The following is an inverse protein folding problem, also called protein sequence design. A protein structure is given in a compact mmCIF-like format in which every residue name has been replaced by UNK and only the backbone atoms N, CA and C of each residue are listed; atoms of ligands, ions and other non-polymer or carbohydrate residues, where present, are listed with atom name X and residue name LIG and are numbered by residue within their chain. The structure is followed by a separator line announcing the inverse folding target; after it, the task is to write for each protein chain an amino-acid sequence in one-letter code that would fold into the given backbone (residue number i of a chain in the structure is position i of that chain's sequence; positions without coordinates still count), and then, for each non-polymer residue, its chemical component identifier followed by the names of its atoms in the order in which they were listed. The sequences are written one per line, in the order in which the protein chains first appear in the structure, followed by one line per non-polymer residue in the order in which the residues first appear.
data_IF_250521650955
#
_entry.id   IF_250521650955
#
_cell.length_a   1.000
_cell.length_b   1.000
_cell.length_c   1.000
_cell.angle_alpha   90.00
_cell.angle_beta   90.00
_cell.angle_gamma   90.00
#
_symmetry.space_group_name_H-M   'P 1'
#
loop_
_entity.id
_entity.type
_entity.pdbx_description
1 polymer ?
#
# COMPACT_ATOMS: atom_id res chain seq x y z
N UNK A 1 -6.60 2.73 -2.81
CA UNK A 1 -5.53 2.68 -3.91
C UNK A 1 -5.14 3.83 -4.68
N UNK A 2 -5.87 4.62 -5.41
CA UNK A 2 -5.72 6.10 -5.85
C UNK A 2 -4.73 6.85 -4.76
N UNK A 3 -5.39 7.14 -3.71
CA UNK A 3 -4.47 7.54 -2.67
C UNK A 3 -3.16 7.38 -2.13
N UNK A 4 -3.42 5.70 -2.85
CA UNK A 4 -1.74 5.60 -2.03
C UNK A 4 -0.69 5.24 -3.46
N UNK A 5 -1.31 5.13 -4.77
CA UNK A 5 -0.42 5.36 -5.34
C UNK A 5 0.04 6.83 -5.89
N UNK A 6 -1.13 8.36 -5.54
CA UNK A 6 -0.82 9.68 -6.08
C UNK A 6 0.32 9.94 -4.64
N UNK A 7 0.29 9.52 -3.82
CA UNK A 7 0.99 9.76 -2.05
C UNK A 7 2.08 8.90 -2.16
N UNK A 8 2.49 8.45 -3.49
CA UNK A 8 3.94 6.82 -3.89
C UNK A 8 4.03 5.73 -2.90
N UNK A 9 2.84 5.52 -2.30
CA UNK A 9 2.97 4.13 -1.40
C UNK A 9 2.84 2.66 -1.77
N UNK A 10 2.72 1.96 -1.07
CA UNK A 10 2.25 0.90 -1.41
C UNK A 10 1.15 0.44 -0.61
N UNK A 11 0.51 -0.82 -0.96
CA UNK A 11 -0.95 -0.93 -0.45
C UNK A 11 -1.06 -2.43 -0.13
N UNK A 12 -1.76 -2.58 1.01
CA UNK A 12 -1.60 -4.08 1.68
C UNK A 12 -3.46 -4.68 1.55
N UNK A 13 -3.85 -5.04 1.13
CA UNK A 13 -5.04 -5.58 1.30
C UNK A 13 -5.27 -7.11 2.16
N UNK A 14 -5.81 -6.95 3.56
CA UNK A 14 -6.18 -8.12 4.26
C UNK A 14 -7.46 -8.41 3.24
N UNK A 15 -7.60 -9.46 2.84
CA UNK A 15 -8.89 -10.09 2.63
C UNK A 15 -9.24 -11.79 2.00
N UNK A 16 -10.27 -12.42 1.97
CA UNK A 16 -10.90 -13.41 1.76
C UNK A 16 -10.52 -13.67 0.61
N UNK A 17 -10.16 -14.99 -0.28
CA UNK A 17 -10.09 -15.20 -1.78
C UNK A 17 -11.55 -14.91 -2.46
N UNK A 18 -10.84 -14.02 -3.66
CA UNK A 18 -12.23 -14.41 -4.93
C UNK A 18 -12.43 -13.27 -4.95
N UNK A 19 -11.99 -12.01 -3.89
CA UNK A 19 -13.17 -10.73 -4.02
C UNK A 19 -12.27 -9.65 -5.07
N UNK A 20 -11.70 -10.70 -6.25
CA UNK A 20 -11.51 -9.66 -7.51
C UNK A 20 -10.20 -8.64 -7.63
N UNK A 21 -9.44 -8.95 -6.25
CA UNK A 21 -8.19 -8.31 -5.93
C UNK A 21 -7.09 -7.68 -7.27
N UNK A 22 -7.09 -9.51 -8.15
CA UNK A 22 -6.28 -9.38 -9.29
C UNK A 22 -6.93 -8.24 -10.32
N UNK A 23 -7.82 -8.48 -10.51
CA UNK A 23 -8.75 -7.44 -11.80
C UNK A 23 -8.58 -6.03 -11.28
N UNK A 24 -8.68 -5.52 -10.32
CA UNK A 24 -9.00 -3.92 -9.14
C UNK A 24 -7.14 -3.71 -9.72
N UNK A 25 -6.19 -4.29 -9.59
CA UNK A 25 -4.81 -4.11 -9.82
C UNK A 25 -4.61 -4.27 -11.51
N UNK A 26 -5.06 -5.03 -12.04
CA UNK A 26 -5.16 -4.91 -13.44
C UNK A 26 -5.86 -3.38 -14.42
N UNK A 27 -6.92 -3.32 -13.91
CA UNK A 27 -7.83 -2.57 -14.10
C UNK A 27 -7.23 -1.15 -14.18
N UNK A 28 -6.58 -0.87 -12.80
CA UNK A 28 -5.54 0.48 -12.49
C UNK A 28 -4.38 0.10 -13.57
N UNK A 29 -3.59 -0.39 -13.76
CA UNK A 29 -2.39 -0.32 -14.22
C UNK A 29 -3.12 0.17 -16.20
N UNK A 30 -3.66 -1.05 -16.20
CA UNK A 30 -4.34 -0.40 -17.51
C UNK A 30 -5.13 1.07 -17.96
N UNK A 31 -6.02 1.47 -16.79
CA UNK A 31 -6.49 2.92 -16.69
C UNK A 31 -5.78 4.28 -17.09
N UNK A 32 -3.95 3.50 -16.34
CA UNK A 32 -2.90 4.51 -16.35
C UNK A 32 -1.48 4.31 -17.20
N UNK A 33 -2.19 3.57 -18.28
CA UNK A 33 -0.99 3.07 -19.38
C UNK A 33 0.43 2.55 -18.55
N UNK A 34 0.04 1.33 -17.61
CA UNK A 34 1.87 1.30 -16.97
C UNK A 34 1.86 -0.43 -17.14
N UNK A 35 3.04 -0.72 -17.36
CA UNK A 35 2.68 -2.19 -16.82
C UNK A 35 2.62 -2.98 -15.73
N UNK A 36 2.34 -4.04 -16.12
CA UNK A 36 1.69 -5.02 -14.50
C UNK A 36 2.31 -6.24 -14.57
N UNK A 37 3.08 -6.63 -13.21
CA UNK A 37 3.39 -7.84 -12.69
C UNK A 37 2.99 -8.70 -11.67
N UNK A 38 3.02 -9.94 -11.75
CA UNK A 38 2.36 -10.39 -11.00
C UNK A 38 3.43 -11.64 -9.97
N UNK A 39 3.85 -11.62 -8.70
CA UNK A 39 4.03 -12.53 -8.27
C UNK A 39 2.73 -13.66 -7.18
N UNK A 40 2.89 -15.03 -7.44
CA UNK A 40 2.29 -15.61 -6.59
C UNK A 40 3.33 -15.74 -5.03
N UNK A 41 2.98 -15.21 -3.94
CA UNK A 41 4.05 -16.13 -2.85
C UNK A 41 3.68 -17.40 -2.61
N UNK A 42 4.93 -18.57 -2.67
CA UNK A 42 4.65 -19.93 -2.29
C UNK A 42 5.64 -20.06 -1.68
N UNK A 43 5.73 -21.12 -0.86
CA UNK A 43 6.63 -21.40 0.18
C UNK A 43 8.18 -21.84 -0.38
N UNK A 44 8.55 -22.48 -1.79
CA UNK A 44 9.50 -22.51 -2.81
C UNK A 44 9.77 -21.11 -3.28
N UNK A 45 9.16 -20.02 -3.55
CA UNK A 45 9.09 -18.51 -3.90
C UNK A 45 10.77 -18.42 -3.74
N UNK A 46 11.77 -18.23 -4.75
CA UNK A 46 13.00 -17.36 -4.16
C UNK A 46 13.25 -16.00 -4.48
N UNK A 47 13.76 -15.62 -4.12
CA UNK A 47 14.48 -13.92 -3.88
C UNK A 47 14.37 -13.55 -5.65
N UNK A 48 15.30 -14.62 -5.85
CA UNK A 48 15.72 -14.34 -7.49
C UNK A 48 14.07 -14.32 -8.78
N UNK A 49 13.31 -15.53 -8.12
CA UNK A 49 11.93 -14.65 -9.16
C UNK A 49 10.98 -13.49 -8.73
N UNK A 50 11.48 -12.83 -7.75
CA UNK A 50 10.84 -11.49 -7.45
C UNK A 50 11.63 -10.49 -8.08
N UNK A 51 13.17 -10.58 -7.93
CA UNK A 51 13.92 -9.58 -8.56
C UNK A 51 14.23 -9.74 -9.75
N UNK A 52 14.22 -10.82 -9.95
CA UNK A 52 15.28 -11.19 -11.15
C UNK A 52 16.69 -12.36 -11.35
N UNK A 53 16.92 -12.57 -12.18
CA UNK A 53 18.36 -13.69 -12.64
C UNK A 53 19.42 -13.19 -13.64
N UNK A 54 20.46 -13.61 -13.61
CA UNK A 54 21.69 -12.87 -14.38
C UNK A 54 21.76 -14.52 -14.94
N UNK A 55 21.49 -15.00 -16.55
CA UNK A 55 21.24 -15.59 -17.19
C UNK A 55 22.69 -15.58 -18.31
N UNK A 56 23.20 -16.68 -18.88
CA UNK A 56 24.30 -16.70 -19.64
C UNK A 56 23.56 -17.22 -21.14
N UNK A 57 23.77 -16.46 -21.85
CA UNK A 57 23.30 -16.21 -22.74
C UNK A 57 24.08 -16.82 -23.88
N UNK A 58 24.11 -18.17 -24.57
CA UNK A 58 24.84 -18.72 -25.89
C UNK A 58 25.18 -18.30 -26.85
N UNK A 59 24.32 -17.78 -27.00
CA UNK A 59 24.36 -16.83 -28.43
C UNK A 59 25.79 -15.93 -28.97
N UNK A 60 25.39 -15.16 -27.51
CA UNK A 60 26.14 -13.62 -26.85
C UNK A 60 27.87 -14.07 -26.42
N UNK A 61 27.65 -15.26 -25.83
CA UNK A 61 28.55 -15.20 -24.77
C UNK A 61 28.46 -14.47 -23.92
N UNK A 62 27.24 -14.13 -23.35
CA UNK A 62 27.84 -12.89 -22.27
C UNK A 62 26.50 -13.52 -21.03
N UNK A 63 26.77 -12.70 -19.99
CA UNK A 63 25.50 -12.67 -19.25
C UNK A 63 24.77 -11.59 -19.49
N UNK A 64 23.42 -12.02 -19.34
CA UNK A 64 22.40 -11.32 -19.84
C UNK A 64 21.58 -10.85 -18.20
N UNK A 65 21.07 -9.79 -17.49
CA UNK A 65 20.03 -9.82 -16.35
C UNK A 65 18.24 -10.09 -16.71
N UNK A 66 18.03 -11.40 -16.48
CA UNK A 66 16.68 -11.25 -16.45
C UNK A 66 15.80 -10.59 -15.60
N UNK A 67 15.05 -9.28 -16.13
CA UNK A 67 14.28 -8.46 -14.99
C UNK A 67 13.21 -9.96 -14.09
N UNK A 68 12.65 -9.25 -13.01
CA UNK A 68 11.85 -9.78 -12.01
C UNK A 68 10.74 -9.21 -12.20
N UNK A 69 9.43 -9.51 -11.74
CA UNK A 69 8.33 -8.90 -11.83
C UNK A 69 7.96 -7.74 -11.31
N UNK A 70 9.10 -7.31 -10.54
CA UNK A 70 9.19 -5.59 -9.69
C UNK A 70 9.82 -4.72 -10.11
N UNK A 71 10.05 -5.25 -11.75
CA UNK A 71 10.54 -3.95 -12.35
C UNK A 71 9.65 -3.52 -13.04
N UNK A 72 7.88 -4.21 -13.09
CA UNK A 72 6.68 -3.09 -13.82
C UNK A 72 6.00 -2.29 -12.39
N UNK A 73 5.28 -1.05 -12.99
CA UNK A 73 5.33 -0.13 -12.65
C UNK A 73 3.94 -0.19 -11.60
N UNK A 74 2.85 -1.55 -11.93
CA UNK A 74 1.76 -1.83 -10.60
C UNK A 74 2.51 -3.50 -10.31
N UNK A 75 2.73 -3.57 -9.30
CA UNK A 75 3.08 -5.03 -8.97
C UNK A 75 2.20 -5.74 -7.91
N UNK A 76 1.38 -7.15 -8.36
CA UNK A 76 0.32 -7.23 -7.52
C UNK A 76 1.39 -8.77 -6.69
N UNK A 77 1.15 -8.61 -5.12
CA UNK A 77 1.93 -9.84 -4.76
C UNK A 77 0.82 -10.19 -4.00
N UNK A 78 0.63 -11.89 -4.67
CA UNK A 78 -0.72 -12.36 -3.91
C UNK A 78 0.01 -13.08 -2.96
N UNK A 79 -0.76 -13.22 -1.56
CA UNK A 79 -0.33 -14.37 -0.42
C UNK A 79 0.93 -13.98 0.22
N UNK A 80 1.52 -12.58 0.04
CA UNK A 80 3.16 -12.35 0.55
C UNK A 80 3.16 -13.19 1.76
N UNK A 81 2.12 -13.17 2.76
CA UNK A 81 2.95 -14.35 4.30
C UNK A 81 2.68 -15.64 3.92
N UNK A 82 3.13 -16.12 2.75
CA UNK A 82 3.44 -17.65 2.41
C UNK A 82 4.86 -17.67 1.79
N UNK A 83 5.32 -17.35 1.27
CA UNK A 83 6.85 -17.29 1.01
C UNK A 83 7.93 -17.14 2.34
N UNK A 84 9.11 -17.71 2.59
CA UNK A 84 10.34 -17.18 3.23
C UNK A 84 10.29 -15.91 3.33
N UNK A 85 10.84 -15.66 4.50
CA UNK A 85 10.99 -14.34 4.91
C UNK A 85 11.89 -13.44 3.91
N UNK A 86 12.93 -14.66 3.93
CA UNK A 86 14.17 -13.68 2.82
C UNK A 86 13.18 -13.85 1.69
N UNK A 87 12.26 -14.17 0.97
CA UNK A 87 12.04 -13.35 -0.18
C UNK A 87 10.80 -12.67 0.14
N UNK A 88 10.20 -12.46 0.96
CA UNK A 88 9.69 -11.47 1.70
C UNK A 88 10.96 -10.04 1.60
N UNK A 89 12.20 -10.20 2.15
CA UNK A 89 12.88 -9.52 2.65
C UNK A 89 13.18 -8.56 1.10
N UNK A 90 12.99 -9.47 -0.20
CA UNK A 90 13.69 -8.73 -1.66
C UNK A 90 12.66 -8.15 -2.00
N UNK A 91 10.89 -8.48 -1.71
CA UNK A 91 10.26 -7.50 -2.07
C UNK A 91 9.97 -5.90 -1.65
N UNK A 92 9.99 -6.12 -0.23
CA UNK A 92 10.14 -5.20 0.62
C UNK A 92 11.24 -3.98 0.88
N UNK A 93 12.53 -4.47 0.37
CA UNK A 93 14.17 -4.02 0.44
C UNK A 93 13.55 -3.35 -1.38
N UNK A 94 12.99 -3.69 -2.47
CA UNK A 94 12.65 -2.96 -3.69
C UNK A 94 12.03 -2.29 -3.11
N UNK A 95 10.54 -2.03 -2.42
CA UNK A 95 9.50 -1.16 -2.23
C UNK A 95 10.23 -0.06 -1.05
N UNK A 96 11.58 -0.09 -0.34
CA UNK A 96 11.88 0.92 0.03
C UNK A 96 13.07 1.54 -0.77
N UNK A 97 13.76 0.61 -1.09
CA UNK A 97 15.21 1.51 -2.09
C UNK A 97 14.39 1.75 -3.11
N UNK A 98 13.27 1.72 -3.91
CA UNK A 98 13.24 1.42 -5.07
C UNK A 98 13.96 1.29 -6.36
N UNK A 99 15.04 0.51 -6.20
CA UNK A 99 15.46 -0.19 -6.84
C UNK A 99 16.43 -1.35 -6.51
N UNK A 100 16.61 -2.35 -7.24
CA UNK A 100 17.22 -3.70 -6.78
C UNK A 100 18.58 -4.04 -6.97
N UNK A 101 19.52 -4.67 -6.80
CA UNK A 101 20.93 -4.91 -7.20
C UNK A 101 21.31 -7.02 -7.37
N UNK A 102 21.74 -7.16 -8.32
CA UNK A 102 22.25 -8.25 -8.48
C UNK A 102 23.19 -8.62 -9.16
N UNK A 103 23.91 -9.30 -8.75
CA UNK A 103 25.25 -9.70 -9.22
C UNK A 103 26.30 -8.32 -9.41
N UNK A 104 25.91 -7.55 -8.12
CA UNK A 104 26.48 -6.32 -8.01
C UNK A 104 26.35 -5.48 -8.53
N UNK A 105 25.62 -5.48 -10.05
CA UNK A 105 24.58 -3.99 -10.26
C UNK A 105 23.97 -4.00 -9.89
N UNK A 106 23.44 -2.44 -9.80
CA UNK A 106 22.08 -2.18 -9.54
C UNK A 106 21.24 -1.33 -10.74
N UNK A 107 20.04 -1.67 -10.33
CA UNK A 107 18.82 -1.34 -11.02
C UNK A 107 17.70 -0.75 -10.79
N UNK A 108 17.44 0.14 -11.37
CA UNK A 108 16.35 1.32 -10.97
C UNK A 108 15.38 0.67 -11.10
N UNK A 109 13.76 0.87 -10.49
CA UNK A 109 12.85 0.34 -10.51
C UNK A 109 11.68 1.14 -12.20
N UNK A 110 10.96 0.66 -12.22
CA UNK A 110 9.88 1.65 -12.79
C UNK A 110 9.38 2.98 -12.15
N UNK A 111 9.16 3.96 -12.67
CA UNK A 111 8.53 5.23 -12.15
C UNK A 111 7.10 5.59 -12.61
N UNK A 112 5.79 5.39 -12.40
CA UNK A 112 5.45 5.50 -10.79
C UNK A 112 5.99 3.84 -11.08
N UNK A 113 6.53 3.06 -9.45
CA UNK A 113 5.98 2.28 -8.67
C UNK A 113 5.14 1.90 -7.97
N UNK A 114 4.33 0.68 -7.51
CA UNK A 114 3.33 0.63 -6.44
C UNK A 114 3.09 -1.08 -6.51
N UNK A 115 3.73 -1.24 -5.12
CA UNK A 115 3.16 -2.58 -5.15
C UNK A 115 1.65 -2.73 -4.48
N UNK A 116 0.54 -3.45 -4.49
CA UNK A 116 -0.26 -4.38 -4.06
C UNK A 116 -0.13 -5.42 -3.26
N UNK A 117 -0.03 -5.90 -2.09
CA UNK A 117 0.24 -7.23 -1.42
C UNK A 117 -1.25 -7.43 -1.14
N UNK A 118 -1.63 -8.97 -1.31
CA UNK A 118 -2.70 -9.43 -0.11
C UNK A 118 -2.18 -10.19 0.66
N UNK A 119 -2.61 -9.95 2.08
CA UNK A 119 -2.28 -11.59 2.89
C UNK A 119 -3.56 -12.03 3.44
N UNK A 120 -3.75 -13.19 3.91
CA UNK A 120 -5.06 -14.17 4.02
C UNK A 120 -5.06 -14.27 5.81
N UNK A 121 -6.03 -13.67 6.47
CA UNK A 121 -5.36 -14.03 7.62
C UNK A 121 -5.52 -14.96 8.45
N UNK A 122 -6.75 -16.10 7.82
CA UNK A 122 -7.45 -17.17 8.09
C UNK A 122 -6.12 -18.32 8.20
N UNK A 123 -5.50 -18.33 7.32
CA UNK A 123 -4.44 -19.72 7.04
C UNK A 123 -3.62 -19.43 7.87
N UNK A 124 -3.27 -20.37 9.12
CA UNK A 124 -2.29 -20.30 9.81
C UNK A 124 -0.74 -21.51 9.62
N UNK A 125 -1.75 -22.43 9.03
CA UNK A 125 -0.73 -23.61 8.57
C UNK A 125 0.78 -23.17 7.45
N UNK A 126 1.71 -22.71 7.51
CA UNK A 126 3.10 -22.59 6.25
C UNK A 126 2.69 -20.94 6.17
N UNK A 127 2.15 -20.53 6.93
CA UNK A 127 2.41 -18.81 6.70
C UNK A 127 3.17 -18.19 7.65
N UNK A 128 4.27 -17.55 7.52
CA UNK A 128 5.45 -16.35 7.49
C UNK A 128 4.38 -15.33 8.18
N UNK A 129 4.01 -14.43 9.08
CA UNK A 129 3.23 -12.97 9.11
C UNK A 129 4.50 -12.23 8.71
N UNK A 130 4.31 -11.39 8.67
CA UNK A 130 5.04 -9.82 8.18
C UNK A 130 5.48 -9.21 9.51
N UNK A 131 6.66 -8.77 10.03
CA UNK A 131 6.82 -8.11 11.54
C UNK A 131 6.42 -6.64 11.50
N UNK A 132 6.14 -6.15 12.35
CA UNK A 132 5.43 -5.18 12.12
C UNK A 132 6.67 -3.41 11.76
N UNK A 133 7.46 -3.95 11.41
CA UNK A 133 9.07 -3.15 10.92
C UNK A 133 9.02 -3.30 9.18
N UNK A 134 8.33 -4.35 9.23
CA UNK A 134 7.89 -4.70 7.75
C UNK A 134 6.47 -4.40 6.97
N UNK A 135 5.62 -4.20 8.13
CA UNK A 135 4.37 -3.95 8.03
C UNK A 135 4.23 -2.45 7.43
N UNK A 136 5.11 -1.57 8.33
CA UNK A 136 5.39 0.15 8.45
C UNK A 136 5.71 0.32 7.02
N UNK A 137 5.98 -0.59 5.76
CA UNK A 137 6.61 -0.11 4.79
C UNK A 137 5.05 -0.20 4.20
N UNK A 138 4.36 -0.90 4.56
CA UNK A 138 2.94 -0.09 3.58
C UNK A 138 2.45 0.71 4.08
N UNK A 139 1.41 2.00 2.81
CA UNK A 139 1.12 3.11 2.94
C UNK A 139 0.10 2.81 3.77
N UNK A 140 -0.54 1.61 3.36
CA UNK A 140 -2.49 1.94 3.88
C UNK A 140 -2.20 0.27 3.66
N UNK A 141 -2.88 0.13 4.83
CA UNK A 141 -3.90 -1.72 4.74
C UNK A 141 -5.26 -1.08 4.91
N UNK A 142 -6.00 -1.69 3.76
CA UNK A 142 -7.42 -1.98 3.29
C UNK A 142 -7.95 -3.19 3.31
N UNK A 143 -9.27 -3.12 3.86
CA UNK A 143 -10.46 -4.69 3.56
C UNK A 143 -11.02 -3.99 2.66
N UNK A 144 -11.15 -5.11 1.51
CA UNK A 144 -12.33 -5.06 0.66
C UNK A 144 -13.69 -5.26 0.91
N UNK A 145 -13.63 -6.31 1.49
CA UNK A 145 -14.82 -7.55 2.14
C UNK A 145 -15.64 -8.05 1.01
N UNK A 146 -17.07 -8.91 1.64
CA UNK A 146 -17.53 -9.39 -0.09
C UNK A 146 -18.54 -8.23 -0.33
N UNK A 147 -19.02 -8.34 -1.91
CA UNK A 147 -19.51 -7.05 -2.28
C UNK A 147 -20.96 -7.38 -1.63
N UNK A 148 -21.85 -6.00 -1.54
CA UNK A 148 -23.13 -6.10 -1.45
C UNK A 148 -23.96 -7.40 -1.76
N UNK A 149 -25.09 -7.44 -1.78
CA UNK A 149 -25.87 -8.42 -2.54
C UNK A 149 -26.32 -7.80 -4.00
N UNK A 150 -26.30 -6.51 -3.82
CA UNK A 150 -26.69 -5.49 -4.95
C UNK A 150 -25.24 -5.45 -6.14
N UNK A 151 -24.07 -5.04 -5.10
CA UNK A 151 -22.89 -5.45 -5.90
C UNK A 151 -22.76 -6.85 -6.84
N UNK A 152 -23.09 -7.64 -6.12
CA UNK A 152 -22.70 -9.31 -6.45
C UNK A 152 -23.84 -9.54 -7.72
N UNK A 153 -25.18 -9.36 -7.56
CA UNK A 153 -25.98 -9.50 -8.84
C UNK A 153 -25.35 -8.56 -9.92
N UNK A 154 -24.80 -7.01 -9.78
CA UNK A 154 -24.17 -6.34 -10.96
C UNK A 154 -23.16 -6.95 -11.44
N UNK A 155 -22.14 -7.94 -10.61
CA UNK A 155 -20.79 -8.93 -11.24
C UNK A 155 -21.57 -10.19 -11.76
N UNK A 156 -22.74 -10.80 -11.50
CA UNK A 156 -23.16 -11.34 -12.29
C UNK A 156 -23.83 -11.17 -13.51
N UNK A 157 -24.55 -10.00 -13.69
CA UNK A 157 -25.10 -9.44 -14.90
C UNK A 157 -24.37 -9.45 -15.92
N UNK A 158 -22.60 -9.13 -15.33
CA UNK A 158 -21.75 -8.65 -16.44
C UNK A 158 -20.83 -9.66 -16.57
N UNK A 159 -20.41 -10.30 -16.22
CA UNK A 159 -19.54 -11.32 -15.91
C UNK A 159 -19.26 -12.70 -16.87
N UNK A 160 -20.78 -12.48 -18.06
CA UNK A 160 -21.20 -13.27 -18.95
C UNK A 160 -21.10 -12.72 -20.38
N UNK A 161 -20.48 -11.59 -20.01
CA UNK A 161 -20.43 -10.78 -21.97
C UNK A 161 -19.41 -10.86 -22.18
N UNK A 162 -18.03 -11.51 -21.69
CA UNK A 162 -16.79 -11.36 -21.97
C UNK A 162 -15.84 -11.04 -20.94
N UNK A 163 -14.37 -10.70 -21.14
CA UNK A 163 -12.97 -10.19 -19.82
C UNK A 163 -13.66 -8.80 -20.22
N UNK A 164 -14.25 -8.16 -19.13
CA UNK A 164 -14.90 -6.21 -19.41
C UNK A 164 -12.78 -5.67 -19.22
N UNK A 165 -11.78 -6.64 -18.56
CA UNK A 165 -10.93 -6.03 -18.81
C UNK A 165 -9.84 -5.51 -19.66
N UNK A 166 -10.07 -6.80 -20.90
CA UNK A 166 -9.49 -6.47 -22.10
C UNK A 166 -9.81 -5.12 -22.82
N UNK A 167 -11.50 -4.56 -22.71
CA UNK A 167 -11.69 -3.63 -22.74
C UNK A 167 -11.57 -2.43 -22.44
N UNK A 168 -11.00 -2.09 -21.14
CA UNK A 168 -10.35 -1.18 -20.93
C UNK A 168 -9.41 -0.02 -21.53
N UNK A 169 -9.40 0.79 -21.59
CA UNK A 169 -8.48 1.92 -22.47
C UNK A 169 -7.99 3.06 -21.53
N UNK A 170 -6.08 3.17 -21.79
CA UNK A 170 -6.14 4.18 -20.84
C UNK A 170 -6.43 5.33 -20.66
N UNK A 171 -7.08 5.96 -19.91
CA UNK A 171 -7.16 7.44 -19.56
C UNK A 171 -6.81 8.40 -19.37
N UNK A 172 -5.24 8.13 -18.56
CA UNK A 172 -3.91 8.82 -18.20
C UNK A 172 -2.88 8.11 -18.32
N UNK A 173 -1.49 8.62 -19.08
CA UNK A 173 -0.54 8.12 -19.16
C UNK A 173 0.12 7.58 -17.89
N UNK A 174 1.41 6.95 -18.05
CA UNK A 174 2.02 7.09 -16.79
C UNK A 174 2.93 8.63 -17.12
N UNK A 175 3.54 9.06 -17.45
CA UNK A 175 4.04 10.44 -17.73
C UNK A 175 3.33 11.47 -16.81
N UNK A 176 1.94 11.48 -17.06
CA UNK A 176 0.41 12.40 -16.58
C UNK A 176 0.77 11.95 -15.11
N UNK A 177 0.98 10.90 -14.61
CA UNK A 177 0.38 10.14 -13.57
C UNK A 177 1.58 10.50 -12.67
N UNK A 178 2.70 10.82 -12.96
CA UNK A 178 4.15 11.41 -12.70
C UNK A 178 3.68 13.18 -12.78
N UNK A 179 3.29 13.71 -13.13
CA UNK A 179 2.72 15.15 -13.09
C UNK A 179 2.12 15.31 -11.75
N UNK A 180 0.53 14.29 -11.98
CA UNK A 180 0.14 14.43 -10.54
C UNK A 180 0.21 14.05 -9.29
N UNK A 181 1.52 13.33 -9.24
CA UNK A 181 2.44 12.73 -7.94
C UNK A 181 3.27 14.09 -7.63
N UNK A 182 3.57 14.82 -8.95
CA UNK A 182 4.57 16.18 -8.40
C UNK A 182 3.82 17.04 -7.80
N UNK A 183 2.53 17.42 -8.47
CA UNK A 183 1.17 18.14 -7.88
C UNK A 183 0.64 17.84 -6.80
N UNK A 184 0.77 16.71 -6.18
CA UNK A 184 0.09 16.38 -5.25
C UNK A 184 1.14 16.40 -4.04
N UNK A 185 2.64 16.16 -3.98
CA UNK A 185 3.68 16.11 -3.01
C UNK A 185 3.64 17.64 -2.87
N UNK A 186 3.37 19.03 -3.96
CA UNK A 186 2.91 20.51 -3.76
C UNK A 186 1.48 20.82 -2.63
N UNK A 187 0.89 20.31 -2.80
CA UNK A 187 0.21 20.42 -1.45
C UNK A 187 0.37 20.79 -0.63
N UNK A 188 -0.74 22.39 -0.17
CA UNK A 188 -0.21 22.78 0.91
C UNK A 188 -0.62 21.74 1.98
N UNK A 189 0.29 22.26 3.34
CA UNK A 189 0.19 21.10 4.53
C UNK A 189 0.01 22.74 5.77
N UNK A 190 -0.69 23.42 6.54
CA UNK A 190 -0.45 23.96 7.02
C UNK A 190 0.17 23.72 8.49
N UNK A 191 0.74 24.99 9.27
CA UNK A 191 1.41 24.52 10.38
C UNK A 191 0.21 23.76 11.73
N UNK A 192 -0.48 24.15 11.46
CA UNK A 192 -1.85 23.81 12.22
C UNK A 192 -1.93 22.16 12.04
N UNK A 193 -2.24 22.05 10.88
CA UNK A 193 -2.24 20.51 10.51
C UNK A 193 -1.57 19.67 10.74
N UNK A 194 0.34 20.10 10.38
CA UNK A 194 1.34 19.81 10.58
C UNK A 194 1.34 19.13 12.37
N UNK A 195 0.82 20.25 12.88
CA UNK A 195 1.16 20.21 14.45
C UNK A 195 -0.44 19.15 15.08
N UNK A 196 -1.10 19.32 14.39
CA UNK A 196 -2.18 18.17 14.84
C UNK A 196 -2.21 16.80 14.14
N UNK A 197 -0.72 16.58 13.34
CA UNK A 197 -0.56 14.70 12.85
C UNK A 197 0.61 14.80 14.01
N UNK A 198 1.55 15.56 14.42
CA UNK A 198 2.15 15.59 16.17
C UNK A 198 1.59 14.63 16.85
N UNK A 199 0.81 15.83 17.39
CA UNK A 199 -0.20 15.62 18.74
C UNK A 199 -0.93 14.27 18.84
N UNK A 200 -1.83 14.12 17.72
CA UNK A 200 -2.01 12.67 17.12
C UNK A 200 -1.01 11.43 17.29
N UNK A 201 0.41 11.96 16.64
CA UNK A 201 1.30 11.09 16.75
C UNK A 201 1.46 10.38 18.60
N UNK A 202 1.93 11.99 19.32
CA UNK A 202 1.96 11.53 20.76
C UNK A 202 0.99 11.12 21.44
N UNK A 203 0.12 11.27 21.31
CA UNK A 203 -1.48 10.70 21.89
C UNK A 203 -1.23 9.26 21.78
N UNK A 204 -1.17 8.64 20.24
CA UNK A 204 -1.19 7.19 20.00
C UNK A 204 -0.02 6.58 20.86
N UNK A 205 1.09 7.18 20.97
CA UNK A 205 2.37 6.72 21.80
C UNK A 205 2.38 6.91 23.51
N UNK A 206 1.49 7.45 23.76
CA UNK A 206 0.83 7.84 25.48
C UNK A 206 -0.27 6.75 25.38
N UNK A 207 -0.65 5.89 24.67
CA UNK A 207 -2.08 5.96 25.13
C UNK A 207 -2.41 4.32 25.81
N UNK A 208 -2.77 4.35 27.15
CA UNK A 208 -2.62 3.02 27.66
C UNK A 208 -3.29 1.78 27.18
N UNK A 209 -3.68 1.55 25.99
CA UNK A 209 -4.17 0.23 25.69
C UNK A 209 -3.00 -0.23 23.78
N UNK A 210 -1.96 0.80 24.12
CA UNK A 210 -0.85 0.93 22.83
C UNK A 210 0.26 0.34 23.70
N UNK A 211 0.93 -0.48 23.31
CA UNK A 211 2.29 -1.31 23.31
C UNK A 211 3.52 -0.67 22.07
N UNK A 212 3.32 -0.56 20.90
CA UNK A 212 3.74 0.38 20.28
C UNK A 212 2.66 1.59 19.78
N UNK A 213 3.25 2.25 19.61
CA UNK A 213 2.57 3.50 19.13
C UNK A 213 3.01 4.07 18.00
N UNK A 214 2.51 4.95 17.20
CA UNK A 214 2.90 5.79 15.57
C UNK A 214 4.08 6.30 16.05
N UNK A 215 4.96 5.78 14.89
CA UNK A 215 6.36 5.81 14.40
C UNK A 215 6.72 7.69 13.47
N UNK A 216 7.79 8.16 13.74
CA UNK A 216 7.92 9.54 12.60
C UNK A 216 8.21 8.79 11.60
N UNK A 217 7.95 7.70 10.44
CA UNK A 217 7.74 7.32 9.12
C UNK A 217 6.42 7.28 9.01
N UNK A 218 5.65 7.03 10.14
CA UNK A 218 3.88 6.80 10.32
C UNK A 218 3.21 8.24 9.63
N UNK A 219 3.86 9.36 10.48
CA UNK A 219 3.51 10.51 10.74
C UNK A 219 3.47 10.92 8.97
N UNK A 220 5.25 10.97 8.78
CA UNK A 220 4.96 11.28 7.27
C UNK A 220 4.54 10.63 6.43
N UNK A 221 4.26 9.09 6.44
CA UNK A 221 3.23 8.76 5.96
C UNK A 221 1.79 8.92 5.40
N UNK A 222 1.39 9.76 6.43
CA UNK A 222 -0.03 10.29 6.67
C UNK A 222 -0.14 11.40 6.00
N UNK A 223 0.96 12.48 6.71
CA UNK A 223 0.63 13.69 5.98
C UNK A 223 0.59 13.72 4.14
N UNK A 224 1.39 12.31 3.92
CA UNK A 224 1.88 11.84 2.13
C UNK A 224 0.14 11.97 1.95
N UNK A 225 -0.57 10.79 2.09
CA UNK A 225 -1.59 10.29 2.05
C UNK A 225 -2.71 11.19 2.26
N UNK A 226 -2.80 12.28 3.18
CA UNK A 226 -3.70 13.27 3.16
C UNK A 226 -3.36 14.22 2.34
N UNK A 227 -2.23 14.68 2.05
CA UNK A 227 -2.15 15.36 0.00
C UNK A 227 -2.66 14.42 -1.09
N UNK A 228 -2.46 13.31 -1.19
CA UNK A 228 -3.24 13.25 -1.90
C UNK A 228 -4.75 12.76 -2.08
N UNK A 229 -5.21 12.39 -0.75
CA UNK A 229 -6.79 12.90 -0.53
C UNK A 229 -7.46 14.29 -1.12
N UNK A 230 -6.72 15.05 -0.09
CA UNK A 230 -7.06 16.36 -0.59
C UNK A 230 -7.01 16.54 -2.22
N UNK A 231 -6.24 16.25 -2.74
CA UNK A 231 -5.52 17.03 -4.47
C UNK A 231 -6.87 15.86 -5.10
N UNK A 232 -7.42 14.33 -4.55
CA UNK A 232 -8.47 13.52 -5.58
C UNK A 232 -9.51 14.38 -5.12
N UNK A 233 -9.88 14.88 -3.90
CA UNK A 233 -11.09 15.88 -3.65
C UNK A 233 -10.81 17.36 -4.19
N UNK A 234 -9.94 17.43 -4.95
CA UNK A 234 -9.92 18.61 -6.04
C UNK A 234 -9.47 20.14 -5.33
N UNK A 235 -9.05 19.55 -4.29
CA UNK A 235 -7.99 20.94 -3.47
C UNK A 235 -6.41 20.84 -3.47
N UNK A 236 -6.20 22.11 -3.04
CA UNK A 236 -4.53 22.17 -2.84
C UNK A 236 -3.84 21.96 -2.07
N UNK A 237 -4.88 21.80 -1.06
CA UNK A 237 -4.49 22.12 0.64
C UNK A 237 -5.05 20.97 1.73
N UNK A 238 -4.50 20.82 2.66
CA UNK A 238 -4.94 19.52 3.38
C UNK A 238 -5.67 20.16 4.47
N UNK A 239 -6.75 19.72 4.77
CA UNK A 239 -7.58 19.51 5.72
C UNK A 239 -7.83 18.49 6.90
N UNK A 240 -7.78 19.02 8.50
CA UNK A 240 -7.66 18.22 9.74
C UNK A 240 -8.82 16.58 9.27
N UNK A 241 -10.01 17.00 8.38
CA UNK A 241 -10.85 15.96 7.80
C UNK A 241 -10.18 14.83 7.40
N UNK A 242 -9.13 15.58 6.48
CA UNK A 242 -8.57 14.44 5.18
C UNK A 242 -7.44 13.24 6.40
N UNK A 243 -7.23 13.98 6.93
CA UNK A 243 -6.49 13.54 8.00
C UNK A 243 -7.10 12.46 8.86
N UNK A 244 -8.11 12.57 9.18
CA UNK A 244 -9.34 12.05 10.10
C UNK A 244 -9.67 10.66 9.16
N UNK A 245 -9.94 11.08 7.54
CA UNK A 245 -10.73 10.06 6.92
C UNK A 245 -10.10 8.93 6.52
N UNK A 246 -8.52 9.00 6.74
CA UNK A 246 -7.68 8.11 6.23
C UNK A 246 -7.07 7.46 7.99
N UNK A 247 -7.12 7.64 8.94
CA UNK A 247 -6.59 7.21 10.30
C UNK A 247 -6.71 5.49 10.21
N UNK A 248 -7.59 4.87 9.98
CA UNK A 248 -7.80 3.74 9.59
C UNK A 248 -6.96 3.09 9.09
N UNK A 249 -6.60 3.41 7.98
CA UNK A 249 -5.95 2.95 6.85
C UNK A 249 -4.81 3.11 7.12
N UNK A 250 -3.66 4.56 7.45
CA UNK A 250 -2.70 4.39 7.29
C UNK A 250 -2.05 3.96 8.91
N UNK A 251 -3.14 4.00 9.97
CA UNK A 251 -2.63 3.15 11.24
C UNK A 251 -2.85 2.25 11.59
N UNK A 252 -3.91 1.07 11.33
CA UNK A 252 -4.43 0.14 11.68
C UNK A 252 -3.16 -1.11 11.75
N UNK A 253 -2.28 -0.94 11.02
CA UNK A 253 -1.17 -1.93 11.02
C UNK A 253 -0.14 -1.17 11.60
N UNK A 254 0.27 -0.30 12.21
CA UNK A 254 1.37 0.46 12.91
C UNK A 254 1.17 0.78 14.15
N UNK A 255 0.47 -0.07 14.52
CA UNK A 255 -0.14 0.41 15.94
C UNK A 255 0.11 -1.31 16.50
N UNK A 256 -0.23 -0.99 18.21
CA UNK A 256 0.17 -2.55 18.82
C UNK A 256 -0.48 -2.82 19.90
N UNK A 257 -1.46 -3.57 20.52
CA UNK A 257 -2.22 -3.32 21.49
C UNK A 257 -1.08 -4.18 22.52
N UNK A 258 -1.76 -3.43 24.15
CA UNK A 258 -0.95 -4.34 25.37
C UNK A 258 -1.74 -5.33 24.78
N UNK A 259 -1.13 -6.19 25.92
CA UNK A 259 -1.65 -7.69 26.36
C UNK A 259 -3.15 -7.60 26.88
N UNK A 260 -2.84 -6.34 27.85
CA UNK A 260 -4.27 -6.72 28.83
C UNK A 260 -5.34 -5.86 27.90
N UNK A 261 -5.10 -5.24 26.99
CA UNK A 261 -5.89 -4.35 25.84
C UNK A 261 -6.41 -5.45 24.85
N UNK A 262 -5.83 -6.45 24.51
CA UNK A 262 -6.24 -7.53 23.87
C UNK A 262 -7.09 -8.46 24.93
N UNK A 263 -7.02 -9.01 25.86
CA UNK A 263 -7.80 -9.45 26.65
C UNK A 263 -8.88 -8.66 27.08
N UNK A 264 -9.26 -7.82 26.80
CA UNK A 264 -10.06 -6.70 26.78
C UNK A 264 -11.45 -6.57 25.57
N UNK A 265 -10.53 -7.42 24.72
CA UNK A 265 -11.50 -7.35 23.50
C UNK A 265 -11.54 -6.09 22.92
N UNK A 266 -10.12 -5.10 22.99
CA UNK A 266 -9.91 -3.71 22.57
C UNK A 266 -9.19 -4.28 21.13
N UNK A 267 -9.76 -3.07 19.86
CA UNK A 267 -9.07 -3.29 18.85
C UNK A 267 -8.13 -2.04 18.64
N UNK A 268 -6.98 -2.06 17.40
CA UNK A 268 -6.21 -0.74 17.58
C UNK A 268 -6.95 0.01 16.72
N UNK A 269 -7.98 -0.02 15.88
CA UNK A 269 -9.17 0.85 15.49
C UNK A 269 -9.91 1.53 16.70
N UNK A 270 -10.60 0.84 17.90
CA UNK A 270 -10.82 1.29 18.83
C UNK A 270 -9.55 2.78 19.87
N UNK A 271 -8.30 2.27 19.35
CA UNK A 271 -7.75 2.91 20.16
C UNK A 271 -7.01 4.27 19.25
N UNK A 272 -7.50 3.81 17.86
CA UNK A 272 -7.68 5.38 16.96
C UNK A 272 -8.53 6.33 16.87
N UNK A 273 -10.13 5.58 17.33
CA UNK A 273 -10.75 6.49 17.22
C UNK A 273 -10.95 7.13 18.67
N UNK A 274 -10.45 6.52 19.78
CA UNK A 274 -10.15 7.53 21.00
C UNK A 274 -9.26 8.46 20.88
N UNK A 275 -7.65 8.59 20.20
CA UNK A 275 -7.19 9.38 19.78
C UNK A 275 -7.92 10.20 19.00
N UNK A 276 -8.18 10.44 18.03
CA UNK A 276 -9.25 10.84 17.46
C UNK A 276 -9.96 11.58 17.61
N UNK A 277 -10.83 11.01 18.34
CA UNK A 277 -11.95 11.76 19.60
C UNK A 277 -11.42 13.01 20.28
N UNK A 278 -10.31 12.45 21.23
CA UNK A 278 -9.75 13.24 22.36
C UNK A 278 -8.30 14.57 21.93
N UNK A 279 -8.12 14.17 20.91
CA UNK A 279 -6.99 15.59 20.45
C UNK A 279 -7.51 16.47 20.03
N UNK A 280 -8.00 17.38 20.20
CA UNK A 280 -8.45 18.76 19.62
C UNK A 280 -8.08 18.87 18.54
N UNK A 281 -9.18 19.18 17.23
CA UNK A 281 -8.64 19.82 15.82
C UNK A 281 -8.57 20.92 15.74
N UNK A 282 -7.69 21.47 15.13
CA UNK A 282 -7.04 22.67 14.85
C UNK A 282 -8.21 23.80 14.08
N UNK A 283 -8.62 24.60 15.20
CA UNK A 283 -9.57 26.13 14.09
C UNK A 283 -8.86 25.72 13.18
N UNK A 284 -9.78 26.19 12.22
CA UNK A 284 -9.38 26.72 10.52
C UNK A 284 -8.98 28.12 10.55
N UNK A 285 -7.84 28.73 10.50
CA UNK A 285 -7.72 30.26 10.10
C UNK A 285 -7.67 30.15 8.97
N UNK A 286 -8.74 30.38 8.22
CA UNK A 286 -8.77 30.75 6.91
C UNK A 286 -8.05 32.70 6.73
N UNK A 287 -7.05 32.12 5.87
CA UNK A 287 -6.12 33.06 5.16
C UNK A 287 -5.41 33.00 4.16
#
# INVERSE_FOLDING_TARGET
MLVTLLAEGHLLLEDVPGVGKTSLAKALARSIDISFGRIQFTPDLLPSDVVGLTVWNRTDSSFEFRPGPIFNGIVLGDEINRASPKTQSALLEAMAEEQATVDGTTYHLSSPFMVIATQNPIEYEGTYPLPESQLDRFLMRISIGYPTSAGELEILSTHGRGSTLDAIEPVVSSAEVLDMIAAVRNAHVSKEVAAYLVDLADATRRHPSLALGMSPRATLAWQRAARAYAALAGRSFVMPDDVKALAHHVLGHRLLLTPEAELQGRSTADAVDDVLRTVPTPAWSGR
#
